data_IF_980352243363
#
_entry.id   IF_980352243363
#
_cell.length_a   1.000
_cell.length_b   1.000
_cell.length_c   1.000
_cell.angle_alpha   90.00
_cell.angle_beta   90.00
_cell.angle_gamma   90.00
#
_symmetry.space_group_name_H-M   'P 1'
#
loop_
_entity.id
_entity.type
_entity.pdbx_description
1 polymer ?
#
# COMPACT_ATOMS: atom_id res chain seq x y z
N UNK A 1 -9.17 27.71 -17.49
CA UNK A 1 -9.13 27.16 -16.14
C UNK A 1 -8.19 26.10 -16.49
N UNK A 2 -7.16 26.32 -15.96
CA UNK A 2 -6.06 25.68 -15.94
C UNK A 2 -5.93 24.75 -14.66
N UNK A 3 -6.39 24.14 -13.87
CA UNK A 3 -6.37 23.32 -13.02
C UNK A 3 -5.45 22.22 -12.90
N UNK A 4 -4.15 23.19 -11.69
CA UNK A 4 -2.73 22.38 -12.09
C UNK A 4 -3.02 21.05 -10.96
N UNK A 5 -3.04 20.08 -12.12
CA UNK A 5 -2.81 18.55 -11.43
C UNK A 5 -2.01 18.72 -9.64
N UNK A 6 -2.26 18.38 -9.20
CA UNK A 6 -1.48 18.50 -7.66
C UNK A 6 -0.87 17.14 -8.54
N UNK A 7 0.96 18.15 -7.69
CA UNK A 7 1.67 16.56 -8.51
C UNK A 7 1.69 15.83 -6.70
N UNK A 8 1.67 14.84 -7.39
CA UNK A 8 1.62 13.51 -5.97
C UNK A 8 2.52 13.09 -5.86
N UNK A 9 2.96 13.63 -4.96
CA UNK A 9 4.71 13.14 -4.76
C UNK A 9 4.09 11.72 -3.72
N UNK A 10 4.88 11.16 -4.37
CA UNK A 10 4.87 9.26 -3.58
C UNK A 10 5.30 9.23 -2.18
N UNK A 11 4.66 8.87 -1.28
CA UNK A 11 4.99 8.67 -0.45
C UNK A 11 5.40 7.25 -0.01
N UNK A 12 6.78 7.40 0.20
CA UNK A 12 7.51 5.74 1.32
C UNK A 12 6.93 5.86 2.98
N UNK A 13 6.83 4.46 2.83
CA UNK A 13 6.41 3.83 4.15
C UNK A 13 7.47 2.94 4.69
N UNK A 14 7.82 2.76 6.01
CA UNK A 14 8.46 1.63 6.31
C UNK A 14 7.64 0.76 7.00
N UNK A 15 7.32 -0.73 6.50
CA UNK A 15 6.65 -1.80 7.27
C UNK A 15 7.18 -2.54 8.16
N UNK A 16 8.49 -2.39 8.90
CA UNK A 16 8.79 -2.65 9.69
C UNK A 16 8.39 -2.12 10.94
N UNK A 17 7.80 -0.69 10.87
CA UNK A 17 7.47 0.11 11.98
C UNK A 17 6.56 -0.17 12.70
N UNK A 18 6.38 -0.21 14.41
CA UNK A 18 4.56 0.12 14.82
C UNK A 18 4.44 -1.88 14.69
N UNK A 19 2.72 -1.57 15.09
CA UNK A 19 2.32 -3.00 14.91
C UNK A 19 2.85 -4.26 13.63
N UNK A 20 3.77 -4.11 13.25
CA UNK A 20 3.82 -5.09 12.43
C UNK A 20 3.32 -5.37 10.80
N UNK A 21 3.49 -4.37 10.48
CA UNK A 21 3.15 -3.65 8.72
C UNK A 21 1.81 -3.64 8.27
N UNK A 22 1.36 -5.14 8.88
CA UNK A 22 -0.09 -5.64 8.45
C UNK A 22 -1.11 -4.21 8.79
N UNK A 23 -1.25 -3.64 9.93
CA UNK A 23 -2.26 -2.34 10.13
C UNK A 23 -2.11 -1.21 8.93
N UNK A 24 -0.14 -0.57 9.10
CA UNK A 24 -0.01 0.40 8.59
C UNK A 24 -0.27 -0.02 6.86
N UNK A 25 -0.61 -0.65 6.46
CA UNK A 25 -0.81 -1.26 4.89
C UNK A 25 -1.97 -0.82 4.61
N UNK A 26 -3.14 -1.49 5.74
CA UNK A 26 -4.46 -0.95 5.77
C UNK A 26 -4.52 0.48 5.47
N UNK A 27 -4.51 1.06 6.72
CA UNK A 27 -4.52 2.32 6.62
C UNK A 27 -3.61 3.29 5.63
N UNK A 28 -2.44 2.80 4.93
CA UNK A 28 -2.13 3.59 3.71
C UNK A 28 -2.86 3.24 2.49
N UNK A 29 -3.61 2.16 1.85
CA UNK A 29 -4.47 1.80 1.20
C UNK A 29 -5.77 2.26 1.36
N UNK A 30 -6.51 2.67 2.48
CA UNK A 30 -7.53 3.68 2.85
C UNK A 30 -7.33 5.13 2.26
N UNK A 31 -6.06 5.62 2.96
CA UNK A 31 -5.60 7.29 3.54
C UNK A 31 -5.40 7.20 1.62
N UNK A 32 -4.76 6.51 0.74
CA UNK A 32 -4.03 6.58 -0.77
C UNK A 32 -5.25 6.83 -1.30
N UNK A 33 -6.22 5.52 -1.30
CA UNK A 33 -7.81 6.09 -2.08
C UNK A 33 -8.44 7.32 -2.06
N UNK A 34 -8.24 7.77 -1.00
CA UNK A 34 -9.03 9.15 -0.32
C UNK A 34 -8.24 10.10 -0.74
N UNK A 35 -7.27 10.37 -0.64
CA UNK A 35 -6.45 11.55 -0.81
C UNK A 35 -5.88 11.71 -2.06
N UNK A 36 -5.87 10.41 -2.79
CA UNK A 36 -5.04 10.15 -4.45
C UNK A 36 -3.85 10.04 -4.49
N UNK A 37 -3.32 9.74 -3.53
CA UNK A 37 -1.74 9.62 -3.43
C UNK A 37 -0.92 8.76 -3.17
N UNK A 38 -0.42 8.08 -4.45
CA UNK A 38 0.31 7.08 -4.33
C UNK A 38 1.38 6.96 -3.34
N UNK A 39 1.53 5.60 -2.97
CA UNK A 39 2.99 5.04 -1.75
C UNK A 39 3.24 4.09 -2.56
N UNK A 40 4.59 3.77 -1.64
CA UNK A 40 5.56 2.59 -1.66
C UNK A 40 5.36 2.23 -0.40
N UNK A 41 5.39 0.78 0.32
CA UNK A 41 5.85 0.50 1.28
C UNK A 41 6.43 -0.73 1.22
N UNK A 42 7.88 -0.97 2.01
CA UNK A 42 8.80 -1.68 2.05
C UNK A 42 8.66 -2.16 3.77
N UNK A 43 9.44 -3.93 3.20
CA UNK A 43 9.54 -4.36 4.94
C UNK A 43 8.14 -4.70 5.60
N UNK A 44 7.54 -4.97 4.73
CA UNK A 44 6.09 -5.75 4.96
C UNK A 44 6.16 -6.50 5.52
N UNK A 45 5.82 -6.59 7.28
CA UNK A 45 5.83 -7.22 8.16
C UNK A 45 7.26 -7.80 8.42
N UNK A 46 8.31 -7.08 8.65
CA UNK A 46 9.82 -7.93 8.21
C UNK A 46 9.97 -8.78 9.45
N UNK A 47 9.24 -8.16 10.84
CA UNK A 47 9.45 -8.62 12.42
C UNK A 47 8.79 -9.16 12.67
N UNK A 48 7.89 -10.24 11.75
CA UNK A 48 6.73 -11.42 11.78
C UNK A 48 7.35 -12.66 11.73
N UNK A 49 6.94 -13.63 12.13
CA UNK A 49 7.48 -15.11 12.26
C UNK A 49 6.87 -15.22 10.67
N UNK A 50 5.92 -15.20 9.59
CA UNK A 50 6.25 -15.12 8.39
C UNK A 50 5.57 -13.79 7.93
N UNK A 51 7.28 -13.37 7.31
CA UNK A 51 6.99 -11.80 6.67
C UNK A 51 6.18 -11.73 5.50
N UNK A 52 5.91 -10.12 4.70
CA UNK A 52 5.56 -10.09 3.65
C UNK A 52 3.85 -10.58 3.99
N UNK A 53 3.44 -10.27 2.35
CA UNK A 53 1.88 -10.04 2.25
C UNK A 53 1.47 -11.60 2.73
N UNK A 54 0.18 -11.79 3.18
CA UNK A 54 -0.30 -13.38 3.46
C UNK A 54 -1.93 -12.93 2.69
N UNK A 55 -2.61 -13.86 2.47
CA UNK A 55 -4.09 -13.74 1.76
C UNK A 55 -4.57 -13.03 2.36
N UNK A 56 -4.90 -12.55 3.89
CA UNK A 56 -5.82 -11.36 4.15
C UNK A 56 -5.18 -9.77 3.50
N UNK A 57 -4.00 -9.66 3.54
CA UNK A 57 -3.62 -8.63 2.99
C UNK A 57 -3.38 -8.73 1.34
N UNK A 58 -3.42 -9.40 0.72
CA UNK A 58 -3.45 -9.58 -0.53
C UNK A 58 -5.08 -9.53 -1.29
N UNK A 59 -6.13 -9.83 -0.43
CA UNK A 59 -7.84 -9.77 -0.25
C UNK A 59 -7.70 -7.91 -0.16
N UNK A 60 -7.22 -7.48 1.12
CA UNK A 60 -7.11 -6.17 1.11
C UNK A 60 -6.89 -5.32 -0.23
N UNK A 61 -5.41 -5.30 -0.22
CA UNK A 61 -4.99 -4.68 -1.90
C UNK A 61 -5.74 -4.85 -3.33
N UNK A 62 -6.15 -5.94 -3.29
CA UNK A 62 -7.16 -6.61 -4.56
C UNK A 62 -8.48 -5.84 -4.60
N UNK A 63 -8.93 -5.61 -3.49
CA UNK A 63 -10.40 -5.18 -2.76
C UNK A 63 -10.16 -3.28 -2.88
N UNK A 64 -9.23 -3.08 -2.99
CA UNK A 64 -8.60 -1.38 -2.74
C UNK A 64 -8.80 -1.16 -3.94
N UNK A 65 -7.65 -1.75 -5.21
CA UNK A 65 -7.25 -1.95 -6.55
C UNK A 65 -8.73 -1.74 -7.00
N UNK A 66 -9.57 -2.97 -6.89
CA UNK A 66 -10.61 -2.70 -7.93
C UNK A 66 -11.84 -1.76 -7.74
N UNK A 67 -12.02 -0.98 -6.20
CA UNK A 67 -12.69 -0.08 -5.75
C UNK A 67 -11.98 1.57 -6.14
N UNK A 68 -10.78 1.47 -6.59
CA UNK A 68 -10.34 2.65 -7.09
C UNK A 68 -10.15 2.74 -8.32
N UNK A 69 -9.39 1.94 -8.95
CA UNK A 69 -8.94 1.47 -10.57
C UNK A 69 -7.37 1.28 -10.56
N UNK A 70 -6.86 1.12 -8.82
CA UNK A 70 -5.27 1.74 -9.31
C UNK A 70 -4.58 0.57 -9.69
N UNK A 71 -3.22 1.08 -10.13
CA UNK A 71 -1.88 0.33 -10.45
C UNK A 71 -1.18 -0.17 -9.34
N UNK A 72 -1.31 -1.33 -9.14
CA UNK A 72 -0.42 -2.09 -7.97
C UNK A 72 0.72 -2.94 -8.44
N UNK A 73 1.96 -2.59 -8.00
CA UNK A 73 3.01 -3.40 -8.08
C UNK A 73 3.17 -4.40 -6.75
N UNK A 74 3.67 -5.79 -7.01
CA UNK A 74 3.94 -6.63 -5.54
C UNK A 74 2.81 -7.11 -4.62
N UNK A 75 1.55 -7.23 -5.53
CA UNK A 75 0.27 -7.99 -5.00
C UNK A 75 0.91 -9.66 -5.10
N UNK A 76 1.36 -9.92 -4.36
CA UNK A 76 1.80 -11.10 -4.45
C UNK A 76 2.42 -11.67 -2.70
N UNK A 77 1.90 -13.18 -2.92
CA UNK A 77 2.21 -14.06 -1.44
C UNK A 77 3.83 -13.79 -1.06
N UNK A 78 3.53 -13.26 0.24
CA UNK A 78 4.94 -12.96 0.73
C UNK A 78 5.89 -12.19 0.36
N UNK A 79 5.41 -10.93 -0.59
CA UNK A 79 6.01 -9.99 -0.87
C UNK A 79 6.25 -8.75 0.14
N UNK A 80 7.33 -8.80 0.02
CA UNK A 80 7.51 -7.63 0.90
C UNK A 80 7.54 -5.81 0.67
N UNK A 81 7.38 -5.94 -0.25
CA UNK A 81 7.61 -4.25 -1.04
C UNK A 81 6.28 -4.21 -1.79
N UNK A 82 5.11 -3.14 -1.84
CA UNK A 82 3.98 -2.93 -2.23
C UNK A 82 4.46 -1.56 -2.72
N UNK A 83 3.82 -1.36 -4.05
CA UNK A 83 3.60 0.39 -4.88
C UNK A 83 1.70 0.30 -4.89
N UNK A 84 1.31 0.82 -4.41
CA UNK A 84 0.16 1.48 -5.25
C UNK A 84 -0.51 2.83 -5.61
N UNK A 85 -0.60 3.08 -6.48
CA UNK A 85 -1.06 4.16 -7.07
C UNK A 85 -2.65 3.93 -7.37
N UNK A 86 -3.30 4.97 -6.65
CA UNK A 86 -5.21 5.17 -6.37
C UNK A 86 -5.39 6.04 -7.93
#
# INVERSE_FOLDING_TARGET
MNAKTPQQNLIELDGSQGEGGGQVLRTALALSMITRTPFKIERIRAKRSKPGLLRQHLTAVQAAAAISGAQVQGDELHSTTLYFQP
#
